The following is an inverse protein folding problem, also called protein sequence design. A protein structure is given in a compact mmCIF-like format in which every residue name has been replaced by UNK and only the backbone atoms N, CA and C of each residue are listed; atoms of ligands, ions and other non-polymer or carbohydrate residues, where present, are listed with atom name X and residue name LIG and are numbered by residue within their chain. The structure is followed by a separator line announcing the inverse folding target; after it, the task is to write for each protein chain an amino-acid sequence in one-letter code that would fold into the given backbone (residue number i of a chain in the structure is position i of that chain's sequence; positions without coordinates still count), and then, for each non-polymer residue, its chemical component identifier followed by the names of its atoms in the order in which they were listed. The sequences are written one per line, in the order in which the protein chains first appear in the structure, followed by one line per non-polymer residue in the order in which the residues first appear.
data_IF_366147258756
#
_entry.id   IF_366147258756
#
_cell.length_a   1.000
_cell.length_b   1.000
_cell.length_c   1.000
_cell.angle_alpha   90.00
_cell.angle_beta   90.00
_cell.angle_gamma   90.00
#
_symmetry.space_group_name_H-M   'P 1'
#
loop_
_entity.id
_entity.type
_entity.pdbx_description
1 polymer ?
#
# COMPACT_ATOMS: atom_id res chain seq x y z
N UNK A 1 7.83 9.46 -0.60
CA UNK A 1 7.40 7.57 -0.88
C UNK A 1 5.80 8.03 -1.27
N UNK A 2 5.71 7.17 -1.79
CA UNK A 2 4.25 7.40 -2.74
C UNK A 2 3.38 5.68 -2.06
N UNK A 3 2.97 6.08 -1.66
CA UNK A 3 2.11 4.70 -0.49
C UNK A 3 0.83 4.17 -1.74
N UNK A 4 0.89 2.96 -1.96
CA UNK A 4 -0.58 2.68 -2.24
C UNK A 4 -1.35 2.20 -0.98
N UNK A 5 -2.25 0.93 -1.77
CA UNK A 5 -3.58 0.42 -1.02
C UNK A 5 -2.36 -0.30 0.17
N UNK A 6 -2.47 0.14 1.44
CA UNK A 6 -2.15 -0.67 2.14
C UNK A 6 -2.84 -1.21 3.56
N UNK A 7 -3.01 -2.47 4.18
CA UNK A 7 -3.68 -3.10 4.75
C UNK A 7 -3.55 -2.45 6.67
N UNK A 8 -4.71 -1.12 6.65
CA UNK A 8 -5.02 -0.34 7.90
C UNK A 8 -6.27 -0.01 8.42
N UNK A 9 -6.09 0.00 10.13
CA UNK A 9 -7.90 0.52 10.31
C UNK A 9 -7.97 1.25 9.72
N UNK A 10 -7.88 2.33 9.04
CA UNK A 10 -8.39 3.14 8.16
C UNK A 10 -9.57 2.29 6.74
N UNK A 11 -8.66 1.30 6.28
CA UNK A 11 -9.54 0.85 5.19
C UNK A 11 -10.40 -0.27 5.65
N UNK A 12 -10.61 -0.95 7.15
CA UNK A 12 -11.80 -1.27 8.26
C UNK A 12 -12.60 -0.41 7.95
N UNK A 13 -12.28 1.12 9.00
CA UNK A 13 -13.31 1.98 8.10
C UNK A 13 -13.80 2.56 7.21
N UNK A 14 -13.18 2.41 6.18
CA UNK A 14 -13.51 2.76 4.43
C UNK A 14 -14.43 1.43 4.48
N UNK A 15 -14.53 0.22 4.61
CA UNK A 15 -15.48 -1.12 4.30
C UNK A 15 -16.71 -0.52 4.65
N UNK A 16 -16.73 -0.44 6.10
CA UNK A 16 -18.34 -0.10 7.12
C UNK A 16 -19.09 0.75 6.38
N UNK A 17 -18.18 2.31 5.74
CA UNK A 17 -18.77 3.13 5.28
C UNK A 17 -19.21 2.73 4.05
N UNK A 18 -18.68 2.38 2.92
CA UNK A 18 -18.85 1.83 1.67
C UNK A 18 -19.48 0.55 1.34
N UNK A 19 -19.05 -0.54 1.84
CA UNK A 19 -19.63 -1.83 1.49
C UNK A 19 -19.63 -2.83 2.51
N UNK A 20 -20.30 -1.86 3.42
CA UNK A 20 -21.07 -2.94 5.08
C UNK A 20 -21.52 -4.42 4.74
N UNK A 21 -22.17 -4.10 3.69
CA UNK A 21 -23.03 -6.06 3.14
C UNK A 21 -21.46 -6.65 2.55
N UNK A 22 -20.44 -6.46 2.47
CA UNK A 22 -19.18 -7.19 2.22
C UNK A 22 -18.41 -8.19 3.56
N UNK A 23 -18.21 -8.96 3.51
CA UNK A 23 -17.14 -9.31 4.34
C UNK A 23 -16.22 -8.85 4.13
N UNK A 24 -15.38 -8.79 4.82
CA UNK A 24 -13.85 -7.72 5.30
C UNK A 24 -12.99 -8.71 4.01
N UNK A 25 -13.02 -9.27 4.15
CA UNK A 25 -11.74 -10.21 3.10
C UNK A 25 -12.40 -10.40 1.52
N UNK A 26 -13.48 -10.12 1.23
CA UNK A 26 -14.38 -10.10 0.19
C UNK A 26 -14.12 -8.61 -0.27
N UNK A 27 -14.06 -7.37 0.59
CA UNK A 27 -14.02 -6.31 0.38
C UNK A 27 -12.91 -6.04 -0.25
N UNK A 28 -11.52 -6.05 0.69
CA UNK A 28 -10.07 -6.26 0.37
C UNK A 28 -9.78 -6.96 -0.88
N UNK A 29 -9.97 -8.15 -1.26
CA UNK A 29 -9.91 -9.16 -2.56
C UNK A 29 -10.87 -8.24 -3.59
N UNK A 30 -11.63 -7.95 -3.40
CA UNK A 30 -12.39 -7.38 -4.85
C UNK A 30 -11.74 -5.91 -5.31
N UNK A 31 -10.89 -4.94 -3.88
CA UNK A 31 -11.07 -3.75 -4.18
C UNK A 31 -9.46 -3.96 -5.36
N UNK A 32 -8.62 -4.92 -4.62
CA UNK A 32 -7.50 -5.07 -4.74
C UNK A 32 -7.33 -5.58 -5.51
N UNK A 33 -8.04 -6.36 -6.45
CA UNK A 33 -8.11 -7.42 -7.96
C UNK A 33 -8.59 -6.01 -9.14
N UNK A 34 -9.09 -4.70 -8.64
CA UNK A 34 -9.63 -3.52 -9.69
C UNK A 34 -8.29 -2.43 -9.66
N UNK A 35 -7.67 -2.52 -8.49
CA UNK A 35 -6.83 -0.96 -8.20
C UNK A 35 -5.43 -1.73 -8.31
N UNK A 36 -5.42 -2.67 -7.57
CA UNK A 36 -3.59 -2.88 -7.57
C UNK A 36 -3.20 -4.14 -8.26
N UNK A 37 -2.41 -3.96 -9.29
CA UNK A 37 -1.92 -4.94 -10.44
C UNK A 37 -1.11 -6.15 -9.78
N UNK A 38 -0.74 -6.10 -8.44
CA UNK A 38 -0.57 -7.10 -7.65
C UNK A 38 -0.98 -7.83 -7.43
N UNK A 39 -2.74 -7.41 -7.34
CA UNK A 39 -3.75 -8.32 -7.03
C UNK A 39 -4.40 -8.45 -5.23
N UNK A 40 -3.09 -7.53 -4.23
CA UNK A 40 -3.59 -7.46 -3.12
C UNK A 40 -3.00 -5.66 -2.68
N UNK A 41 -3.71 -6.25 -1.18
CA UNK A 41 -2.93 -5.05 -0.25
C UNK A 41 -1.41 -5.06 -0.11
N UNK A 42 -0.91 -4.06 0.23
CA UNK A 42 0.79 -4.23 0.93
C UNK A 42 0.19 -4.35 3.01
N UNK A 43 0.73 -4.89 3.06
CA UNK A 43 1.45 -5.16 4.79
C UNK A 43 1.60 -3.66 5.26
N UNK A 44 1.25 -2.95 6.05
CA UNK A 44 2.25 -1.96 6.98
C UNK A 44 3.46 -2.41 7.21
N UNK A 45 4.02 -3.45 7.41
CA UNK A 45 5.30 -4.18 7.81
C UNK A 45 6.47 -3.41 5.97
N UNK A 46 5.78 -4.12 5.09
CA UNK A 46 6.23 -3.75 3.91
C UNK A 46 6.72 -2.21 3.51
N UNK A 47 5.76 -1.49 3.97
CA UNK A 47 6.08 0.16 4.04
C UNK A 47 7.37 0.64 4.96
N UNK A 48 6.89 -0.07 6.54
CA UNK A 48 7.73 0.35 7.21
C UNK A 48 9.24 -0.10 7.26
N UNK A 49 9.42 -1.39 6.40
CA UNK A 49 10.63 -1.65 5.86
C UNK A 49 11.71 -0.97 5.22
N UNK A 50 10.56 -0.33 4.24
CA UNK A 50 11.13 0.52 3.14
C UNK A 50 11.82 1.64 4.11
N UNK A 51 10.45 2.40 4.67
CA UNK A 51 11.44 3.79 5.68
C UNK A 51 12.23 3.43 6.68
N UNK A 52 12.12 1.91 7.45
CA UNK A 52 13.51 1.65 7.65
C UNK A 52 15.19 1.51 7.33
N UNK A 53 14.89 1.16 5.76
CA UNK A 53 15.91 1.29 4.97
C UNK A 53 16.49 2.63 4.92
N UNK A 54 15.43 3.42 4.36
CA UNK A 54 15.91 4.94 4.15
C UNK A 54 16.47 5.59 4.87
N UNK A 55 15.93 5.52 6.47
CA UNK A 55 15.89 5.93 7.68
C UNK A 55 17.83 5.35 7.90
N UNK A 56 18.23 3.89 7.60
CA UNK A 56 19.48 3.39 7.74
C UNK A 56 21.00 4.61 6.73
N UNK A 57 21.75 3.97 7.43
CA UNK A 57 23.16 4.41 7.13
C UNK A 57 23.31 3.70 5.37
N UNK A 58 22.68 3.00 5.25
CA UNK A 58 22.64 1.96 3.73
C UNK A 58 22.21 3.05 2.78
N UNK A 59 21.25 3.81 2.64
CA UNK A 59 20.62 5.10 2.04
C UNK A 59 21.77 5.84 2.29
N UNK A 60 22.92 6.12 2.58
CA UNK A 60 23.47 7.64 2.75
C UNK A 60 23.39 8.27 1.42
N UNK A 61 23.70 7.52 0.27
CA UNK A 61 23.48 8.67 -0.95
C UNK A 61 22.23 8.53 -1.76
N UNK A 62 21.04 8.36 -0.61
CA UNK A 62 19.81 7.97 -1.33
C UNK A 62 19.08 9.91 -0.80
N UNK A 63 18.65 10.68 -2.10
CA UNK A 63 18.60 11.63 -1.72
C UNK A 63 17.55 12.39 -3.03
N UNK A 64 16.27 13.32 -2.88
CA UNK A 64 15.95 13.56 -3.80
C UNK A 64 14.94 12.56 -4.77
N UNK A 65 15.20 11.72 -4.09
CA UNK A 65 14.22 10.25 -4.81
C UNK A 65 12.69 10.46 -4.58
N UNK A 66 11.96 10.10 -5.56
CA UNK A 66 10.17 9.50 -5.21
C UNK A 66 10.38 8.09 -5.21
N UNK A 67 9.85 7.21 -4.38
CA UNK A 67 9.58 5.75 -4.43
C UNK A 67 8.21 5.42 -4.16
N UNK A 68 7.83 4.56 -4.84
CA UNK A 68 6.61 4.10 -4.99
C UNK A 68 6.61 2.59 -4.24
N UNK A 69 6.09 2.50 -3.24
CA UNK A 69 5.03 1.36 -2.71
C UNK A 69 3.60 1.16 -2.56
N UNK A 70 3.69 0.84 -3.68
CA UNK A 70 2.67 0.68 -4.80
C UNK A 70 1.77 -1.00 -5.35
N UNK A 71 2.21 -1.45 -5.38
CA UNK A 71 2.02 -3.07 -5.56
C UNK A 71 1.38 -2.85 -7.30
N UNK A 72 2.49 -1.80 -8.02
CA UNK A 72 2.64 -1.64 -9.60
C UNK A 72 1.26 -0.50 -9.59
N UNK A 73 0.94 0.20 -8.89
CA UNK A 73 -0.10 0.91 -9.65
C UNK A 73 0.34 2.34 -10.05
N UNK A 74 1.23 2.95 -9.61
CA UNK A 74 2.69 3.85 -10.16
C UNK A 74 2.53 3.53 -12.00
N UNK A 75 2.10 4.23 -12.78
CA UNK A 75 2.03 4.76 -14.29
C UNK A 75 3.34 5.45 -14.22
N UNK A 76 4.77 4.61 -14.17
CA UNK A 76 5.90 5.20 -14.43
C UNK A 76 6.10 5.08 -16.41
N UNK A 77 6.23 6.30 -17.09
CA UNK A 77 6.48 6.35 -18.60
C UNK A 77 7.28 6.62 -18.67
#
# INVERSE_FOLDING_TARGET
MNIGFVRTPQWTNIHHRRAPELSESEFFRRTASREVPLGRFGEPDEVAGLVAFLSSRHASYITGASIDVSGGMGRYI
#
